data_IF_875058203926
#
_entry.id   IF_875058203926
#
_cell.length_a   1.000
_cell.length_b   1.000
_cell.length_c   1.000
_cell.angle_alpha   90.00
_cell.angle_beta   90.00
_cell.angle_gamma   90.00
#
_symmetry.space_group_name_H-M   'P 1'
#
loop_
_entity.id
_entity.type
_entity.pdbx_description
1 polymer ?
#
# COMPACT_ATOMS: atom_id res chain seq x y z
N UNK A 1 -7.33 20.90 -3.83
CA UNK A 1 -7.15 20.35 -3.82
C UNK A 1 -6.50 19.31 -2.90
N UNK A 2 -6.79 18.28 -2.02
CA UNK A 2 -6.16 18.15 -1.40
C UNK A 2 -5.45 16.66 -2.10
N UNK A 3 -3.72 16.81 -1.88
CA UNK A 3 -2.89 16.24 -2.12
C UNK A 3 -3.29 14.70 -1.29
N UNK A 4 -3.10 13.33 -1.80
CA UNK A 4 -3.02 12.38 -1.68
C UNK A 4 -1.28 11.63 -1.56
N UNK A 5 -0.97 11.42 -0.20
CA UNK A 5 -0.07 11.09 0.46
C UNK A 5 -0.05 9.02 0.56
N UNK A 6 1.21 8.55 0.13
CA UNK A 6 1.38 7.66 0.77
C UNK A 6 0.54 6.97 1.75
N UNK A 7 0.64 7.76 2.81
CA UNK A 7 0.01 7.42 4.10
C UNK A 7 -0.87 7.38 4.01
N UNK A 8 -1.76 8.02 3.30
CA UNK A 8 -3.47 8.25 3.21
C UNK A 8 -4.16 6.93 2.75
N UNK A 9 -3.19 5.94 2.00
CA UNK A 9 -3.47 4.75 1.37
C UNK A 9 -2.52 3.22 1.44
N UNK A 10 -1.65 3.70 2.51
CA UNK A 10 -1.27 2.62 2.85
C UNK A 10 -1.80 1.90 3.94
N UNK A 11 -1.57 0.22 3.85
CA UNK A 11 -2.45 -0.77 5.19
C UNK A 11 -1.08 -0.72 6.03
N UNK A 12 -0.87 -0.63 6.99
CA UNK A 12 0.52 -0.62 8.13
C UNK A 12 -0.16 -1.93 9.04
N UNK A 13 0.80 -2.46 9.03
CA UNK A 13 1.00 -3.77 9.82
C UNK A 13 2.24 -3.53 10.81
N UNK A 14 1.67 -3.53 12.55
CA UNK A 14 3.06 -4.03 13.00
C UNK A 14 3.67 -5.69 13.09
N UNK A 15 4.77 -5.31 13.78
CA UNK A 15 5.42 -6.88 13.79
C UNK A 15 4.63 -7.99 14.08
N UNK A 16 4.15 -7.59 15.45
CA UNK A 16 3.25 -8.61 15.96
C UNK A 16 2.02 -9.14 14.88
N UNK A 17 1.34 -8.02 14.34
CA UNK A 17 0.50 -8.52 13.40
C UNK A 17 0.58 -9.15 12.28
N UNK A 18 1.68 -8.43 11.74
CA UNK A 18 2.65 -9.12 10.02
C UNK A 18 2.92 -10.47 10.54
N UNK A 19 3.65 -10.92 11.70
CA UNK A 19 3.70 -12.15 12.16
C UNK A 19 2.58 -13.29 11.84
N UNK A 20 1.46 -12.64 12.35
CA UNK A 20 0.31 -13.37 12.57
C UNK A 20 -0.72 -13.73 10.82
N UNK A 21 0.23 -12.72 10.16
CA UNK A 21 -0.77 -12.97 8.35
C UNK A 21 -0.65 -14.56 7.97
N UNK A 22 -1.20 -14.92 7.16
CA UNK A 22 -0.97 -16.30 6.45
C UNK A 22 -0.15 -16.08 5.09
N UNK A 23 0.37 -16.79 4.55
CA UNK A 23 0.85 -16.48 3.42
C UNK A 23 0.61 -16.25 2.07
N UNK A 24 -0.90 -15.92 2.16
CA UNK A 24 -1.79 -15.37 1.28
C UNK A 24 -2.23 -14.60 1.53
N UNK A 25 -2.21 -13.74 2.62
CA UNK A 25 -2.09 -12.19 3.44
C UNK A 25 -1.12 -11.75 2.73
N UNK A 26 -0.05 -12.06 3.32
CA UNK A 26 1.16 -11.43 2.84
C UNK A 26 1.38 -11.18 1.06
N UNK A 27 1.24 -12.51 0.69
CA UNK A 27 0.92 -11.64 -0.67
C UNK A 27 0.34 -10.71 -1.39
N UNK A 28 -0.87 -10.71 -0.97
CA UNK A 28 -2.07 -10.06 -1.41
C UNK A 28 -1.66 -8.50 -0.44
N UNK A 29 -0.76 -8.14 0.58
CA UNK A 29 -0.48 -7.11 1.03
C UNK A 29 0.68 -6.35 0.20
N UNK A 30 1.84 -7.00 -0.43
CA UNK A 30 2.62 -6.97 -1.58
C UNK A 30 1.76 -6.82 -3.14
N UNK A 31 1.12 -7.39 -3.48
CA UNK A 31 0.82 -6.93 -4.45
C UNK A 31 -0.49 -5.92 -4.81
N UNK A 32 -1.29 -5.57 -3.50
CA UNK A 32 -1.56 -4.17 -3.19
C UNK A 32 -0.76 -2.76 -3.28
N UNK A 33 -0.13 -3.05 -2.40
CA UNK A 33 0.96 -1.81 -2.11
C UNK A 33 1.80 -2.08 -3.45
N UNK A 34 1.96 -2.56 -4.04
CA UNK A 34 2.52 -2.45 -5.34
C UNK A 34 1.90 -1.59 -6.47
N UNK A 35 0.38 -2.08 -6.62
CA UNK A 35 -0.72 -1.45 -7.35
C UNK A 35 -0.46 -0.21 -6.47
N UNK A 36 -0.74 0.19 -5.60
CA UNK A 36 -0.73 1.46 -4.98
C UNK A 36 0.24 2.59 -4.90
N UNK A 37 1.36 1.68 -4.90
CA UNK A 37 2.96 3.03 -5.25
C UNK A 37 2.70 3.23 -6.94
N UNK A 38 2.25 2.17 -7.82
CA UNK A 38 1.96 2.44 -9.43
C UNK A 38 1.33 3.88 -9.97
N UNK A 39 -0.49 3.47 -9.06
CA UNK A 39 -1.55 4.48 -9.08
C UNK A 39 -0.52 5.74 -8.80
N UNK A 40 -0.06 6.32 -7.36
CA UNK A 40 0.10 6.99 -7.01
C UNK A 40 1.42 7.76 -8.19
N UNK A 41 2.22 6.55 -8.65
CA UNK A 41 3.41 7.54 -9.78
C UNK A 41 2.56 8.16 -10.99
N UNK A 42 1.59 7.33 -11.03
CA UNK A 42 0.93 7.48 -12.28
C UNK A 42 -0.13 8.73 -12.55
N UNK A 43 -0.59 9.32 -11.40
CA UNK A 43 -1.30 10.20 -10.92
C UNK A 43 -0.41 11.58 -10.54
N UNK A 44 0.88 11.10 -9.88
CA UNK A 44 1.63 12.28 -9.46
C UNK A 44 2.48 12.76 -11.06
N UNK A 45 2.42 11.69 -12.04
CA UNK A 45 3.01 12.16 -13.27
C UNK A 45 1.72 12.85 -14.06
N UNK A 46 0.39 12.88 -14.07
CA UNK A 46 -0.47 13.66 -14.56
C UNK A 46 -0.92 15.07 -13.69
N UNK A 47 -0.49 15.39 -12.91
CA UNK A 47 -0.52 16.71 -12.07
C UNK A 47 0.92 17.80 -12.60
#
# INVERSE_FOLDING_TARGET
>A
MDSVAIEDVAVNFTLEEWALLNPSQKKLYRDVMRETFRNLASVEVML
#
